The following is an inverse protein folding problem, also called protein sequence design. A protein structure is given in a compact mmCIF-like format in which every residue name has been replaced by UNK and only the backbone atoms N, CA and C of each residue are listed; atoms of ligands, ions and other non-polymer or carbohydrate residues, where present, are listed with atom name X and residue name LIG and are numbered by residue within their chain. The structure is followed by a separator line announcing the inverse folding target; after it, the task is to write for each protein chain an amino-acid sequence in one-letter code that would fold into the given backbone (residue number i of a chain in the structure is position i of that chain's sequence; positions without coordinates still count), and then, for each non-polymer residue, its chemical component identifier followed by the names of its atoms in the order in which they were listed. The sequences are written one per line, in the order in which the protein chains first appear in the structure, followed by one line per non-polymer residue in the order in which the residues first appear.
data_IF_553472597791
#
_entry.id   IF_553472597791
#
_cell.length_a   1.000
_cell.length_b   1.000
_cell.length_c   1.000
_cell.angle_alpha   90.00
_cell.angle_beta   90.00
_cell.angle_gamma   90.00
#
_symmetry.space_group_name_H-M   'P 1'
#
loop_
_entity.id
_entity.type
_entity.pdbx_description
1 polymer ?
#
# COMPACT_ATOMS: atom_id res chain seq x y z
N UNK A 1 14.85 -37.24 -45.21
CA UNK A 1 13.83 -36.56 -45.04
C UNK A 1 13.29 -35.03 -45.70
N UNK A 2 13.30 -34.73 -46.87
CA UNK A 2 12.64 -33.58 -47.68
C UNK A 2 11.35 -32.86 -46.80
N UNK A 3 11.25 -31.87 -46.36
CA UNK A 3 10.00 -31.18 -45.84
C UNK A 3 9.35 -30.61 -47.67
N UNK A 4 7.92 -30.80 -47.53
CA UNK A 4 7.49 -30.62 -48.42
C UNK A 4 7.31 -29.22 -48.28
N UNK A 5 7.37 -28.41 -50.13
CA UNK A 5 7.28 -26.41 -49.61
C UNK A 5 6.41 -26.26 -49.11
N UNK A 6 5.85 -25.35 -48.17
CA UNK A 6 4.90 -24.60 -47.59
C UNK A 6 4.32 -23.76 -48.35
N UNK A 7 3.56 -24.33 -49.10
CA UNK A 7 2.50 -23.35 -50.22
C UNK A 7 1.58 -22.95 -48.98
N UNK A 8 2.08 -21.04 -49.12
CA UNK A 8 1.55 -20.41 -48.66
C UNK A 8 -0.11 -20.53 -49.13
N UNK A 9 -0.87 -20.97 -48.24
CA UNK A 9 -2.14 -20.84 -48.27
C UNK A 9 -2.75 -18.58 -48.25
N UNK A 10 -3.29 -18.90 -49.51
CA UNK A 10 -3.79 -17.13 -49.67
C UNK A 10 -4.99 -16.90 -48.85
N UNK A 11 -5.42 -17.11 -47.50
CA UNK A 11 -6.75 -16.91 -47.01
C UNK A 11 -7.28 -15.85 -47.49
N UNK A 12 -8.37 -16.16 -48.06
CA UNK A 12 -9.36 -14.62 -48.14
C UNK A 12 -10.11 -13.85 -47.38
N UNK A 13 -10.26 -12.46 -47.54
CA UNK A 13 -10.53 -11.69 -46.34
C UNK A 13 -11.53 -11.99 -45.58
N UNK A 14 -12.57 -12.91 -46.07
CA UNK A 14 -13.44 -13.63 -44.76
C UNK A 14 -12.65 -14.34 -43.78
N UNK A 15 -12.22 -15.45 -44.21
CA UNK A 15 -11.46 -16.02 -43.27
C UNK A 15 -10.17 -15.23 -42.38
N UNK A 16 -9.38 -14.03 -43.14
CA UNK A 16 -8.89 -13.26 -42.05
C UNK A 16 -9.68 -12.68 -41.20
N UNK A 17 -10.49 -11.94 -41.36
CA UNK A 17 -11.49 -11.54 -40.23
C UNK A 17 -11.92 -12.08 -39.80
N UNK A 18 -12.41 -13.20 -39.54
CA UNK A 18 -12.43 -14.16 -38.45
C UNK A 18 -11.46 -14.78 -37.59
N UNK A 19 -10.17 -14.83 -38.46
CA UNK A 19 -9.29 -15.48 -37.45
C UNK A 19 -8.76 -13.89 -36.87
N UNK A 20 -8.64 -12.44 -37.29
CA UNK A 20 -8.36 -11.54 -36.36
C UNK A 20 -9.55 -11.24 -35.37
N UNK A 21 -10.76 -11.22 -36.02
CA UNK A 21 -11.39 -11.91 -34.58
C UNK A 21 -11.42 -12.60 -33.42
N UNK A 22 -11.10 -13.53 -33.88
CA UNK A 22 -10.46 -14.75 -33.10
C UNK A 22 -9.60 -14.48 -32.00
N UNK A 23 -8.02 -13.54 -32.49
CA UNK A 23 -7.12 -13.33 -31.97
C UNK A 23 -7.26 -12.01 -31.65
N UNK A 24 -7.99 -10.71 -31.90
CA UNK A 24 -8.25 -9.81 -30.96
C UNK A 24 -9.69 -9.28 -30.39
N UNK A 25 -10.61 -10.62 -30.85
CA UNK A 25 -11.50 -10.68 -29.99
C UNK A 25 -11.16 -10.31 -28.91
N UNK A 26 -12.13 -9.30 -27.65
CA UNK A 26 -12.11 -9.46 -26.36
C UNK A 26 -12.38 -10.80 -25.51
N UNK A 27 -11.99 -11.80 -25.91
CA UNK A 27 -12.24 -13.05 -25.22
C UNK A 27 -11.43 -13.09 -23.92
N UNK A 28 -11.42 -12.32 -23.00
CA UNK A 28 -11.32 -12.32 -21.43
C UNK A 28 -12.04 -13.93 -21.04
N UNK A 29 -11.33 -15.25 -21.50
CA UNK A 29 -10.99 -16.44 -21.54
C UNK A 29 -10.64 -15.93 -19.46
N UNK A 30 -11.13 -16.04 -18.73
CA UNK A 30 -10.82 -16.07 -17.19
C UNK A 30 -10.62 -17.35 -16.76
N UNK A 31 -9.38 -17.68 -17.18
CA UNK A 31 -8.49 -19.25 -17.36
C UNK A 31 -8.59 -19.84 -15.63
N UNK A 32 -9.56 -19.95 -15.65
CA UNK A 32 -9.57 -20.19 -13.65
C UNK A 32 -8.39 -21.53 -13.37
N UNK A 33 -7.69 -21.99 -14.38
CA UNK A 33 -6.41 -22.78 -14.06
C UNK A 33 -5.59 -21.95 -14.86
N UNK A 34 -4.83 -20.93 -14.59
CA UNK A 34 -3.57 -20.22 -15.08
C UNK A 34 -2.48 -21.07 -14.58
N UNK A 35 -2.34 -21.84 -15.61
CA UNK A 35 -1.05 -22.24 -15.56
C UNK A 35 -0.23 -20.90 -16.26
N UNK A 36 1.01 -20.47 -15.29
CA UNK A 36 1.50 -19.44 -15.59
C UNK A 36 3.57 -20.30 -15.94
N UNK A 37 4.07 -19.88 -17.26
CA UNK A 37 5.08 -20.68 -16.73
C UNK A 37 6.32 -20.29 -16.24
N UNK A 38 7.16 -20.97 -15.27
CA UNK A 38 7.71 -20.45 -14.73
C UNK A 38 9.11 -19.84 -14.53
N UNK A 39 9.11 -19.65 -16.01
CA UNK A 39 10.48 -18.96 -16.69
C UNK A 39 11.26 -18.12 -16.07
N UNK A 40 10.49 -17.13 -14.78
CA UNK A 40 11.03 -16.08 -14.12
C UNK A 40 10.87 -15.90 -12.69
N UNK A 41 10.48 -17.52 -12.06
CA UNK A 41 10.10 -17.47 -10.24
C UNK A 41 8.62 -18.23 -10.09
N UNK A 42 8.67 -19.15 -9.13
CA UNK A 42 7.33 -19.35 -8.18
C UNK A 42 6.18 -18.15 -8.50
N UNK A 43 5.50 -18.28 -9.27
CA UNK A 43 4.33 -17.35 -8.64
C UNK A 43 3.31 -18.34 -8.00
N UNK A 44 3.10 -17.65 -6.69
CA UNK A 44 2.49 -17.99 -6.07
C UNK A 44 1.11 -17.72 -6.14
N UNK A 45 -0.28 -18.71 -6.29
CA UNK A 45 -1.38 -18.81 -6.57
C UNK A 45 -1.71 -18.28 -5.13
N UNK A 46 -1.95 -17.02 -5.17
CA UNK A 46 -2.99 -16.31 -4.00
C UNK A 46 -4.01 -16.39 -3.96
N UNK A 47 -4.66 -17.42 -2.88
CA UNK A 47 -5.96 -17.95 -2.79
C UNK A 47 -6.46 -16.38 -2.74
N UNK A 48 -7.81 -16.29 -2.42
CA UNK A 48 -8.37 -15.23 -2.35
C UNK A 48 -8.70 -14.57 -1.10
N UNK A 49 -8.25 -15.16 -0.01
CA UNK A 49 -8.21 -14.65 1.19
C UNK A 49 -7.15 -13.82 0.94
N UNK A 50 -5.85 -14.63 1.00
CA UNK A 50 -4.67 -13.85 0.76
C UNK A 50 -4.38 -12.60 -0.28
N UNK A 51 -5.60 -12.38 -1.67
CA UNK A 51 -5.62 -10.95 -2.38
C UNK A 51 -6.55 -9.81 -1.19
N UNK A 52 -7.21 -10.26 -0.50
CA UNK A 52 -8.43 -9.85 0.09
C UNK A 52 -7.55 -9.21 1.03
N UNK A 53 -6.38 -9.43 1.48
CA UNK A 53 -5.33 -9.27 3.04
C UNK A 53 -4.29 -8.32 2.07
N UNK A 54 -3.95 -8.56 0.76
CA UNK A 54 -3.04 -8.01 0.18
C UNK A 54 -3.29 -6.34 -0.15
N UNK A 55 -4.69 -6.34 -0.55
CA UNK A 55 -5.64 -5.50 -1.09
C UNK A 55 -5.86 -4.69 0.12
N UNK A 56 -6.35 -5.36 1.44
CA UNK A 56 -6.08 -4.61 2.73
C UNK A 56 -5.23 -3.20 3.51
N UNK A 57 -4.33 -4.39 2.94
CA UNK A 57 -2.67 -3.52 3.80
C UNK A 57 -2.17 -2.65 2.60
N UNK A 58 -2.67 -2.28 0.94
CA UNK A 58 -2.23 -1.85 0.90
C UNK A 58 -3.00 -0.49 0.43
N UNK A 59 -4.30 -0.51 1.17
CA UNK A 59 -5.37 0.57 1.13
C UNK A 59 -5.00 1.94 2.20
N UNK A 60 -4.89 3.12 1.33
CA UNK A 60 -4.52 4.15 1.68
C UNK A 60 -5.08 4.50 3.27
N UNK A 61 -6.26 4.32 3.59
CA UNK A 61 -6.41 4.60 5.15
C UNK A 61 -5.90 3.68 6.49
N UNK A 62 -5.89 2.62 5.47
CA UNK A 62 -4.80 1.28 6.64
C UNK A 62 -3.17 1.83 6.95
N UNK A 63 -2.73 2.07 5.50
CA UNK A 63 -1.15 2.86 5.62
C UNK A 63 -1.18 4.56 6.54
N UNK A 64 -2.26 5.06 6.39
CA UNK A 64 -2.01 5.82 6.99
C UNK A 64 -2.22 5.68 8.38
N UNK A 65 -3.12 4.69 8.98
CA UNK A 65 -3.15 4.38 10.15
C UNK A 65 -2.25 4.25 11.14
N UNK A 66 -1.61 2.96 10.57
CA UNK A 66 -0.54 2.29 10.52
C UNK A 66 0.64 2.96 10.63
N UNK A 67 0.99 4.02 9.80
CA UNK A 67 2.16 5.31 9.71
C UNK A 67 1.51 6.25 11.28
N UNK A 68 0.88 6.24 11.37
CA UNK A 68 0.37 7.43 12.95
C UNK A 68 0.49 6.55 13.73
N UNK A 69 0.18 5.21 13.81
CA UNK A 69 0.81 4.42 15.40
C UNK A 69 2.11 4.60 15.27
N UNK A 70 2.54 3.90 14.04
CA UNK A 70 4.15 3.70 14.43
C UNK A 70 4.85 5.21 14.75
N UNK A 71 4.54 6.34 14.09
CA UNK A 71 5.36 7.24 14.44
C UNK A 71 4.52 7.64 15.81
N UNK A 72 3.63 7.70 16.37
CA UNK A 72 2.77 8.34 17.75
C UNK A 72 3.45 7.08 18.70
N UNK A 73 3.67 6.33 18.77
CA UNK A 73 5.15 4.81 19.56
C UNK A 73 6.22 5.22 19.22
N UNK A 74 6.85 5.93 18.10
CA UNK A 74 8.28 6.82 18.50
C UNK A 74 8.40 7.83 19.20
N UNK A 75 7.37 8.57 18.74
CA UNK A 75 7.68 10.09 19.44
C UNK A 75 7.08 9.73 21.32
N UNK A 76 6.26 8.82 21.20
CA UNK A 76 5.84 8.89 23.21
C UNK A 76 7.25 8.18 23.18
N UNK A 77 8.09 7.18 23.08
CA UNK A 77 9.34 6.66 23.30
C UNK A 77 10.63 7.77 23.46
N UNK A 78 10.53 8.74 22.29
CA UNK A 78 11.46 10.09 22.38
C UNK A 78 11.12 10.69 23.62
N UNK A 79 9.53 10.99 23.82
CA UNK A 79 9.13 12.06 25.19
C UNK A 79 9.37 11.73 26.11
N UNK A 80 9.41 10.01 26.57
CA UNK A 80 9.75 9.22 28.03
C UNK A 80 11.12 9.45 28.20
N UNK A 81 11.72 9.02 26.81
CA UNK A 81 13.05 9.38 27.15
C UNK A 81 13.64 10.33 27.45
N UNK A 82 13.30 11.55 27.20
CA UNK A 82 13.56 12.74 26.97
C UNK A 82 13.45 13.34 28.52
N UNK A 83 12.08 12.92 28.84
CA UNK A 83 11.85 13.22 30.12
C UNK A 83 12.84 12.78 31.07
N UNK A 84 13.30 11.40 31.08
CA UNK A 84 14.05 10.73 32.07
C UNK A 84 15.12 11.24 32.09
N UNK A 85 15.93 11.97 30.74
CA UNK A 85 17.37 12.19 30.91
C UNK A 85 17.34 14.14 31.05
N UNK A 86 16.53 14.12 31.26
CA UNK A 86 16.20 15.28 31.76
C UNK A 86 15.29 15.83 32.48
N UNK A 87 15.07 16.48 34.19
CA UNK A 87 14.78 17.68 35.30
C UNK A 87 16.12 18.00 35.78
N UNK A 88 16.57 19.48 35.84
CA UNK A 88 17.45 19.86 36.93
C UNK A 88 16.28 20.65 37.57
N UNK A 89 16.13 19.24 39.19
CA UNK A 89 15.60 19.72 40.10
C UNK A 89 15.43 20.95 41.17
N UNK A 90 14.65 22.44 40.64
CA UNK A 90 14.75 23.20 40.94
C UNK A 90 13.18 23.74 41.86
N UNK A 91 12.81 22.15 42.45
CA UNK A 91 12.28 22.85 43.65
C UNK A 91 11.99 20.80 44.54
N UNK A 92 12.80 20.64 45.34
CA UNK A 92 12.67 20.13 46.11
C UNK A 92 11.67 19.27 47.11
N UNK A 93 10.59 19.89 47.25
CA UNK A 93 9.66 19.38 47.61
C UNK A 93 8.33 19.00 46.83
N UNK A 94 8.08 17.72 46.95
CA UNK A 94 7.09 17.14 46.59
C UNK A 94 5.99 17.48 46.25
N UNK A 95 6.78 17.75 44.53
CA UNK A 95 5.32 18.05 43.11
C UNK A 95 5.06 15.74 43.49
N UNK A 96 4.46 15.93 43.73
CA UNK A 96 3.60 14.77 44.03
C UNK A 96 3.86 14.17 42.88
N UNK A 97 4.29 12.29 43.19
CA UNK A 97 4.26 12.05 41.87
C UNK A 97 3.34 11.56 40.39
N UNK A 98 2.12 11.94 40.58
CA UNK A 98 1.07 12.37 40.06
C UNK A 98 1.39 13.56 39.05
N UNK A 99 1.69 14.95 39.77
CA UNK A 99 2.45 15.56 38.70
C UNK A 99 3.53 15.92 37.77
N UNK A 100 3.78 14.90 38.14
CA UNK A 100 5.41 14.64 37.70
C UNK A 100 4.58 13.88 36.35
N UNK A 101 3.92 12.70 36.11
CA UNK A 101 3.37 12.04 35.80
C UNK A 101 2.64 12.47 34.73
N UNK A 102 1.77 13.65 35.68
CA UNK A 102 0.71 14.53 34.30
C UNK A 102 2.08 15.42 33.31
N UNK A 103 2.77 15.94 33.73
CA UNK A 103 3.49 17.23 32.91
C UNK A 103 4.55 16.18 32.11
N UNK A 104 5.18 14.78 32.27
CA UNK A 104 5.74 13.77 31.63
C UNK A 104 4.71 13.21 30.67
N UNK A 105 3.29 12.78 30.68
CA UNK A 105 2.71 12.85 29.76
C UNK A 105 1.96 13.93 28.98
N UNK A 106 2.35 14.88 29.33
CA UNK A 106 1.14 15.73 28.56
C UNK A 106 2.60 16.64 27.60
N UNK A 107 4.34 16.20 27.97
CA UNK A 107 4.96 16.50 27.02
C UNK A 107 4.90 15.36 25.63
N UNK A 108 5.22 13.81 26.36
CA UNK A 108 5.15 12.95 25.99
C UNK A 108 4.04 13.16 24.71
N UNK A 109 2.83 13.16 24.68
CA UNK A 109 1.90 13.00 24.09
C UNK A 109 1.90 14.42 23.10
N UNK A 110 2.24 15.60 23.51
CA UNK A 110 2.73 16.26 22.44
C UNK A 110 3.82 15.95 21.15
N UNK A 111 4.76 15.29 21.73
CA UNK A 111 6.14 14.22 20.59
C UNK A 111 5.55 13.34 20.13
N UNK A 112 4.71 12.77 21.00
CA UNK A 112 3.98 11.84 20.07
C UNK A 112 2.84 12.35 18.89
N UNK A 113 2.14 13.28 18.95
CA UNK A 113 1.29 14.27 18.04
C UNK A 113 2.00 14.15 17.08
N UNK A 114 3.06 15.01 17.33
CA UNK A 114 3.78 15.65 16.02
C UNK A 114 4.53 14.48 15.28
N UNK A 115 5.19 13.68 15.77
CA UNK A 115 5.36 12.53 14.68
C UNK A 115 4.18 11.43 14.44
N UNK A 116 3.14 11.49 15.08
CA UNK A 116 2.22 10.84 14.61
C UNK A 116 1.78 11.70 13.16
N UNK A 117 1.64 13.16 13.03
CA UNK A 117 1.61 14.07 11.42
C UNK A 117 2.39 14.15 10.89
N UNK A 118 3.62 13.67 11.08
CA UNK A 118 4.53 13.39 10.70
C UNK A 118 4.52 11.90 9.68
N UNK A 119 3.99 11.04 10.19
CA UNK A 119 3.80 9.89 9.72
C UNK A 119 2.68 9.63 8.79
N UNK A 120 1.48 10.88 9.00
CA UNK A 120 0.04 10.99 7.89
C UNK A 120 0.42 11.37 6.85
N UNK A 121 1.18 12.75 6.89
CA UNK A 121 2.02 13.19 5.63
C UNK A 121 2.39 12.55 4.93
N UNK A 122 3.57 11.79 5.83
CA UNK A 122 4.30 10.54 4.49
C UNK A 122 3.61 9.76 3.62
N UNK A 123 2.37 9.10 4.44
CA UNK A 123 1.71 8.00 4.05
C UNK A 123 0.72 8.95 3.00
N UNK A 124 0.03 10.06 3.59
CA UNK A 124 -0.91 10.89 2.57
C UNK A 124 -0.48 11.20 1.13
N UNK A 125 1.41 11.84 1.08
CA UNK A 125 2.02 11.82 -0.24
C UNK A 125 1.83 10.40 -1.06
N UNK A 126 2.46 9.72 -0.16
CA UNK A 126 2.33 8.68 -1.19
C UNK A 126 0.75 8.05 -1.76
N UNK A 127 -0.29 7.93 -1.17
CA UNK A 127 -1.89 7.78 -1.41
C UNK A 127 -2.09 9.01 -2.69
N UNK A 128 -1.51 10.60 -2.31
CA UNK A 128 -1.63 11.19 -3.40
C UNK A 128 -1.24 11.18 -4.57
N UNK A 129 -0.16 10.55 -4.97
CA UNK A 129 0.45 10.38 -5.84
C UNK A 129 0.26 8.66 -6.83
N UNK A 130 -0.06 7.92 -5.88
CA UNK A 130 -0.92 6.40 -6.35
C UNK A 130 -2.04 6.78 -7.01
N UNK A 131 -2.86 8.00 -6.73
CA UNK A 131 -4.51 8.37 -6.65
C UNK A 131 -4.53 9.07 -8.00
N UNK A 132 -2.84 10.25 -8.05
CA UNK A 132 -2.97 10.85 -8.77
C UNK A 132 -3.07 10.27 -10.64
N UNK A 133 -1.89 9.51 -10.23
CA UNK A 133 -1.23 8.61 -11.28
C UNK A 133 -2.37 7.39 -12.06
N UNK A 134 -3.37 7.27 -10.73
CA UNK A 134 -5.14 6.76 -11.26
C UNK A 134 -5.79 7.32 -11.87
N UNK A 135 -5.77 8.77 -11.79
CA UNK A 135 -6.55 9.54 -12.35
C UNK A 135 -6.55 10.38 -13.69
N UNK A 136 -5.31 9.70 -13.90
CA UNK A 136 -5.06 9.90 -15.60
C UNK A 136 -5.28 8.75 -16.43
N UNK A 137 -6.20 8.17 -16.06
CA UNK A 137 -6.66 6.56 -16.62
C UNK A 137 -7.94 7.43 -16.60
N UNK A 138 -8.98 7.96 -15.90
CA UNK A 138 -10.26 7.98 -16.00
C UNK A 138 -10.96 7.44 -15.47
N UNK A 139 -11.79 8.13 -14.03
CA UNK A 139 -12.64 7.40 -13.11
C UNK A 139 -12.73 8.21 -11.83
N UNK A 140 -14.23 8.43 -10.91
CA UNK A 140 -14.24 8.97 -10.27
C UNK A 140 -13.74 8.40 -8.65
N UNK A 141 -12.65 7.88 -8.32
CA UNK A 141 -12.08 7.37 -7.09
C UNK A 141 -12.13 8.14 -5.77
N UNK A 142 -12.69 9.31 -5.64
CA UNK A 142 -12.90 10.00 -4.33
C UNK A 142 -13.58 9.36 -2.88
N UNK A 143 -14.17 7.76 -3.57
CA UNK A 143 -14.66 6.73 -2.33
C UNK A 143 -13.55 5.88 -2.14
N UNK A 144 -12.10 6.36 -2.41
CA UNK A 144 -11.07 5.34 -1.65
C UNK A 144 -10.31 6.11 -0.92
N UNK A 145 -11.32 7.15 -0.18
CA UNK A 145 -10.45 7.93 0.48
C UNK A 145 -11.30 7.84 2.14
N UNK A 146 -12.79 7.19 1.59
CA UNK A 146 -13.30 6.90 3.26
C UNK A 146 -13.82 5.24 3.60
#
# INVERSE_FOLDING_TARGET
MSNPPQQKRQLTPEEWTYLTHYFVGNNQRFRENIIIPKNLGPVQIKSNEEKMVEAFFESCPFKSLMSCVMGYGLGAAIGLFSSSVGPTATNVEQQTARQVFQEMKATTLSYAKNFAVIGAIFSGVECTIETVMGWLAGGDDCRLLL
#
